data_IF_777146472186
#
_entry.id   IF_777146472186
#
_cell.length_a   1.000
_cell.length_b   1.000
_cell.length_c   1.000
_cell.angle_alpha   90.00
_cell.angle_beta   90.00
_cell.angle_gamma   90.00
#
_symmetry.space_group_name_H-M   'P 1'
#
loop_
_entity.id
_entity.type
_entity.pdbx_description
1 polymer ?
#
# COMPACT_ATOMS: atom_id res chain seq x y z
N UNK A 1 39.62 -15.19 -14.74
CA UNK A 1 38.86 -14.98 -14.86
C UNK A 1 37.62 -15.06 -13.89
N UNK A 2 37.90 -15.14 -12.21
CA UNK A 2 36.96 -15.61 -11.31
C UNK A 2 35.82 -14.71 -11.66
N UNK A 3 35.14 -15.34 -12.11
CA UNK A 3 32.98 -14.63 -12.14
C UNK A 3 32.94 -15.00 -10.72
N UNK A 4 32.87 -14.16 -9.89
CA UNK A 4 32.52 -14.24 -8.85
C UNK A 4 30.94 -14.47 -8.63
N UNK A 5 30.36 -15.66 -8.16
CA UNK A 5 28.79 -15.94 -8.07
C UNK A 5 28.20 -14.92 -7.15
N UNK A 6 27.38 -13.94 -7.31
CA UNK A 6 27.09 -13.25 -6.39
C UNK A 6 25.73 -14.13 -6.03
N UNK A 7 26.37 -14.03 -4.31
CA UNK A 7 25.76 -15.01 -3.36
C UNK A 7 24.49 -14.93 -3.82
N UNK A 8 23.54 -15.63 -4.33
CA UNK A 8 21.84 -15.71 -4.44
C UNK A 8 21.38 -16.16 -2.85
N UNK A 9 21.25 -14.48 -2.40
CA UNK A 9 20.51 -14.81 -1.15
C UNK A 9 18.96 -14.36 -1.12
N UNK A 10 18.46 -15.81 -1.32
CA UNK A 10 17.43 -15.97 -1.25
C UNK A 10 16.66 -15.52 0.26
N UNK A 11 16.49 -14.43 0.54
CA UNK A 11 15.96 -13.87 1.64
C UNK A 11 14.26 -13.46 1.04
N UNK A 12 13.75 -14.69 1.82
CA UNK A 12 12.40 -14.47 1.89
C UNK A 12 11.79 -13.24 2.69
N UNK A 13 11.93 -12.54 1.55
CA UNK A 13 10.86 -11.48 1.97
C UNK A 13 10.08 -11.40 2.63
N UNK A 14 9.76 -10.95 4.44
CA UNK A 14 8.44 -10.92 4.64
C UNK A 14 7.54 -10.27 4.20
N UNK A 15 6.96 -11.51 3.54
CA UNK A 15 5.72 -10.84 2.77
C UNK A 15 4.62 -10.07 3.63
N UNK A 16 3.95 -9.00 3.63
CA UNK A 16 3.06 -8.33 4.65
C UNK A 16 2.05 -9.78 4.95
N UNK A 17 1.49 -10.28 6.10
CA UNK A 17 0.46 -10.85 6.14
C UNK A 17 -0.47 -10.47 5.49
N UNK A 18 -1.06 -11.75 5.14
CA UNK A 18 -2.55 -11.31 4.13
C UNK A 18 -3.80 -10.33 5.10
N UNK A 19 -3.92 -10.15 6.70
CA UNK A 19 -3.83 -9.17 7.06
C UNK A 19 -3.78 -7.63 7.76
N UNK A 20 -2.85 -7.58 6.97
CA UNK A 20 -2.10 -6.58 6.90
C UNK A 20 -1.49 -5.86 5.93
N UNK A 21 -1.49 -4.69 5.95
CA UNK A 21 -1.79 -3.25 4.98
C UNK A 21 -0.54 -2.59 5.37
N UNK A 22 0.30 -1.85 3.79
CA UNK A 22 1.51 -0.89 3.44
C UNK A 22 0.92 0.36 2.73
N UNK A 23 1.10 1.20 3.01
CA UNK A 23 1.11 2.66 2.52
C UNK A 23 2.15 3.42 3.21
N UNK A 24 3.08 4.19 2.11
CA UNK A 24 3.56 4.57 1.86
C UNK A 24 3.27 5.94 0.97
N UNK A 25 3.12 7.14 1.31
CA UNK A 25 3.01 8.46 0.89
C UNK A 25 3.99 9.34 1.39
N UNK A 26 4.29 10.57 0.46
CA UNK A 26 4.82 12.10 1.01
C UNK A 26 4.27 12.63 2.48
N UNK A 27 3.47 11.91 2.83
CA UNK A 27 2.31 13.03 3.94
C UNK A 27 2.25 11.52 5.21
N UNK A 28 1.58 10.51 4.32
CA UNK A 28 1.70 9.68 5.71
C UNK A 28 2.14 8.36 5.39
N UNK A 29 2.73 7.38 6.14
CA UNK A 29 3.35 6.92 5.43
C UNK A 29 3.09 5.20 6.96
N UNK A 30 2.74 4.10 6.82
CA UNK A 30 2.38 3.40 8.20
C UNK A 30 2.23 1.83 7.59
N UNK A 31 1.58 0.78 8.17
CA UNK A 31 1.43 -0.46 8.16
C UNK A 31 0.37 -0.57 8.82
N UNK A 32 -0.36 -1.57 8.79
CA UNK A 32 -1.04 -2.25 9.49
C UNK A 32 -1.26 -3.82 10.03
N UNK A 33 -1.61 -3.99 11.32
CA UNK A 33 -1.88 -5.43 11.61
C UNK A 33 -2.85 -5.91 12.03
N UNK A 34 -3.83 -6.68 11.78
CA UNK A 34 -4.97 -7.82 11.79
C UNK A 34 -5.97 -7.44 11.40
N UNK A 35 -7.27 -7.84 11.34
CA UNK A 35 -8.10 -7.23 10.86
C UNK A 35 -9.32 -7.05 12.08
N UNK A 36 -9.84 -6.20 12.56
CA UNK A 36 -10.84 -5.87 13.31
C UNK A 36 -12.26 -6.02 12.44
N UNK A 37 -12.33 -5.67 11.53
CA UNK A 37 -14.02 -5.79 10.47
C UNK A 37 -13.79 -5.26 8.89
N UNK A 38 -14.05 -6.27 7.70
CA UNK A 38 -14.20 -6.00 6.66
C UNK A 38 -15.18 -5.46 6.30
N UNK A 39 -15.30 -4.83 5.25
CA UNK A 39 -16.19 -3.40 4.72
C UNK A 39 -16.09 -3.79 3.19
N UNK A 40 -17.32 -4.08 2.60
CA UNK A 40 -17.34 -4.30 1.44
C UNK A 40 -18.12 -3.68 0.88
N UNK A 41 -19.03 -2.61 1.16
CA UNK A 41 -20.01 -1.97 1.10
C UNK A 41 -19.56 -1.14 -0.23
N UNK A 42 -20.78 -1.19 -1.27
CA UNK A 42 -20.19 -0.47 -2.58
C UNK A 42 -20.26 1.29 -2.62
N UNK A 43 -19.07 1.57 -3.20
CA UNK A 43 -18.56 2.96 -2.95
C UNK A 43 -19.66 3.88 -3.59
N UNK A 44 -20.72 3.75 -4.62
CA UNK A 44 -21.78 4.03 -5.56
C UNK A 44 -22.16 5.22 -4.37
N UNK A 45 -22.37 6.54 -4.99
CA UNK A 45 -23.43 7.90 -4.40
C UNK A 45 -21.82 8.00 -2.65
N UNK A 46 -20.89 7.34 -2.63
CA UNK A 46 -20.11 7.99 -1.31
C UNK A 46 -20.01 8.94 -1.43
N UNK A 47 -19.51 10.30 -2.40
CA UNK A 47 -20.00 11.54 -2.10
C UNK A 47 -20.76 12.08 -1.07
N UNK A 48 -22.30 11.75 -0.88
CA UNK A 48 -23.49 11.77 -0.18
C UNK A 48 -23.08 11.65 1.43
N UNK A 49 -23.09 12.03 2.25
CA UNK A 49 -23.11 11.83 3.69
C UNK A 49 -24.19 10.77 3.75
N UNK A 50 -24.97 10.99 3.22
CA UNK A 50 -26.42 10.46 3.56
C UNK A 50 -26.79 8.64 3.21
N UNK A 51 -25.51 8.64 1.86
CA UNK A 51 -25.68 7.42 1.23
C UNK A 51 -25.10 6.00 2.61
N UNK A 52 -25.51 4.87 2.06
CA UNK A 52 -25.76 3.75 2.50
C UNK A 52 -23.84 3.46 2.80
N UNK A 53 -22.82 3.87 2.02
CA UNK A 53 -21.88 3.52 2.52
C UNK A 53 -21.29 4.31 3.39
N UNK A 54 -21.24 5.83 3.49
CA UNK A 54 -20.84 6.62 4.80
C UNK A 54 -21.69 6.44 5.94
N UNK A 55 -22.77 5.97 5.97
CA UNK A 55 -23.46 5.67 6.98
C UNK A 55 -22.98 4.36 7.40
N UNK A 56 -22.92 3.40 7.25
CA UNK A 56 -22.33 1.96 7.41
C UNK A 56 -20.65 2.18 7.76
N UNK A 57 -20.05 3.15 7.23
CA UNK A 57 -18.77 2.96 7.50
C UNK A 57 -18.56 3.93 8.87
N UNK A 58 -19.43 5.06 9.03
CA UNK A 58 -19.61 5.80 10.39
C UNK A 58 -19.67 5.16 11.70
N UNK A 59 -20.90 4.14 11.16
CA UNK A 59 -21.21 2.84 12.31
C UNK A 59 -20.20 1.83 12.65
N UNK A 60 -20.07 1.71 11.80
CA UNK A 60 -17.91 0.51 11.73
C UNK A 60 -17.27 1.52 12.70
N UNK A 61 -17.05 3.16 12.60
CA UNK A 61 -15.83 3.29 13.21
C UNK A 61 -16.47 3.93 14.40
N UNK A 62 -18.12 3.94 14.71
CA UNK A 62 -18.02 3.72 16.28
C UNK A 62 -18.23 2.57 16.91
N UNK A 63 -18.69 1.43 16.02
CA UNK A 63 -18.27 0.20 16.57
C UNK A 63 -17.12 -0.23 17.03
N UNK A 64 -16.02 0.14 16.08
CA UNK A 64 -14.42 -0.02 16.64
C UNK A 64 -13.88 0.64 17.41
N UNK A 65 -14.19 2.43 17.80
CA UNK A 65 -13.47 2.49 18.96
C UNK A 65 -14.41 2.35 20.82
N UNK A 66 -15.98 2.12 19.97
CA UNK A 66 -16.45 1.48 21.28
C UNK A 66 -15.84 -0.12 22.02
N UNK A 67 -14.97 -0.71 21.16
CA UNK A 67 -14.39 -2.12 21.38
C UNK A 67 -13.10 -1.80 21.86
N UNK A 68 -12.71 -0.47 21.76
CA UNK A 68 -11.42 0.43 22.14
C UNK A 68 -10.50 0.21 21.28
N UNK A 69 -10.34 0.38 19.97
CA UNK A 69 -9.57 0.90 19.05
C UNK A 69 -9.63 2.54 19.16
N UNK A 70 -8.58 3.35 19.51
CA UNK A 70 -8.84 4.48 19.69
C UNK A 70 -8.19 5.31 18.29
N UNK A 71 -7.92 4.75 17.60
CA UNK A 71 -7.60 5.85 16.23
C UNK A 71 -8.04 4.96 15.39
N UNK A 72 -9.11 4.07 14.83
CA UNK A 72 -9.62 3.29 13.89
C UNK A 72 -9.16 4.42 12.48
N UNK A 73 -8.75 3.67 11.41
CA UNK A 73 -8.86 3.50 10.12
C UNK A 73 -9.02 2.56 9.19
N UNK A 74 -9.75 2.99 7.78
CA UNK A 74 -10.26 1.90 6.58
C UNK A 74 -9.12 2.19 5.90
N UNK A 75 -8.53 1.08 5.18
CA UNK A 75 -7.48 0.81 4.03
C UNK A 75 -7.97 -0.17 3.52
N UNK A 76 -7.59 -0.12 2.10
CA UNK A 76 -7.86 -1.24 0.93
C UNK A 76 -8.05 -0.57 -0.27
N UNK A 77 -9.07 -1.18 -1.13
CA UNK A 77 -8.97 -0.52 -2.23
C UNK A 77 -10.59 -0.10 -2.79
N UNK A 78 -10.98 0.63 -3.77
CA UNK A 78 -12.11 0.62 -4.12
C UNK A 78 -12.18 0.25 -5.61
N UNK A 79 -12.64 -0.57 -6.16
CA UNK A 79 -13.09 -1.37 -7.37
C UNK A 79 -13.24 0.45 -8.57
N UNK A 80 -13.14 0.44 -10.05
CA UNK A 80 -13.21 1.11 -10.78
C UNK A 80 -14.56 1.32 -10.91
N UNK A 81 -15.45 0.10 -11.24
CA UNK A 81 -16.84 0.58 -10.76
C UNK A 81 -17.40 0.80 -9.56
N UNK A 82 -17.46 1.42 -8.95
CA UNK A 82 -18.41 1.82 -7.51
C UNK A 82 -19.10 0.83 -7.17
N UNK A 83 -19.90 0.44 -7.96
CA UNK A 83 -21.44 -0.28 -7.93
C UNK A 83 -20.68 -1.63 -7.66
N UNK A 84 -19.79 -2.29 -7.85
CA UNK A 84 -18.98 -2.84 -7.17
C UNK A 84 -18.36 -3.57 -5.97
N UNK A 85 -18.70 -4.33 -5.24
CA UNK A 85 -17.62 -4.34 -3.49
C UNK A 85 -16.84 -3.49 -3.46
N UNK A 86 -16.51 -2.91 -1.88
CA UNK A 86 -15.61 -2.76 -1.99
C UNK A 86 -14.48 -3.47 -1.24
N UNK A 87 -13.00 -3.55 -1.32
CA UNK A 87 -12.21 -4.26 -0.40
C UNK A 87 -11.24 -3.29 0.38
N UNK A 88 -12.39 -3.34 1.45
CA UNK A 88 -11.89 -2.32 2.68
C UNK A 88 -11.97 -3.13 4.04
N UNK A 89 -10.96 -2.56 4.88
CA UNK A 89 -11.21 -2.92 6.15
C UNK A 89 -10.66 -2.22 7.46
N UNK A 90 -11.21 -2.24 8.35
CA UNK A 90 -10.51 -1.51 9.49
C UNK A 90 -9.46 -2.68 10.52
N UNK A 91 -8.32 -1.93 10.68
CA UNK A 91 -7.39 -2.84 11.50
C UNK A 91 -7.36 -2.99 12.82
N UNK A 92 -6.49 -3.90 13.60
CA UNK A 92 -6.64 -3.97 14.89
C UNK A 92 -5.43 -2.83 15.45
N UNK A 93 -4.41 -2.54 15.07
CA UNK A 93 -3.72 -1.32 14.72
C UNK A 93 -2.96 -1.01 13.54
N UNK A 94 -2.38 -0.22 13.68
CA UNK A 94 -1.09 0.52 12.87
C UNK A 94 -0.59 1.31 13.48
N UNK A 95 0.78 1.05 12.74
CA UNK A 95 2.31 2.25 13.46
C UNK A 95 2.48 2.86 11.81
N UNK A 96 3.16 4.04 12.27
CA UNK A 96 3.72 4.65 11.20
C UNK A 96 5.29 4.43 11.30
N UNK A 97 5.95 4.87 10.07
CA UNK A 97 7.08 4.66 9.84
C UNK A 97 7.53 5.70 8.83
N UNK A 98 9.14 6.65 9.06
CA UNK A 98 9.59 7.22 8.03
C UNK A 98 9.73 7.11 6.66
N UNK A 99 9.06 7.63 5.69
CA UNK A 99 9.46 7.12 4.11
C UNK A 99 10.90 6.88 3.62
N UNK A 100 11.59 7.87 4.12
CA UNK A 100 13.11 8.55 4.25
C UNK A 100 13.95 7.61 4.50
N UNK A 101 14.12 7.20 5.63
CA UNK A 101 14.61 5.89 5.91
C UNK A 101 13.87 4.19 5.66
N UNK A 102 12.54 3.94 5.42
CA UNK A 102 12.37 2.84 4.54
C UNK A 102 12.78 2.35 3.37
N UNK A 103 13.20 4.26 2.56
CA UNK A 103 13.78 3.85 1.18
C UNK A 103 15.41 3.65 1.15
N UNK A 104 15.83 4.24 2.47
CA UNK A 104 17.24 3.79 2.75
C UNK A 104 17.32 2.57 2.93
N UNK A 105 16.43 2.14 3.81
CA UNK A 105 16.67 0.67 4.27
C UNK A 105 16.37 -0.21 3.48
N UNK A 106 15.98 0.14 1.69
CA UNK A 106 15.76 -1.11 0.69
C UNK A 106 16.41 -1.28 0.12
N UNK A 107 16.81 -3.04 -0.36
CA UNK A 107 18.12 -3.68 -0.88
C UNK A 107 18.26 -2.91 -1.83
N UNK A 108 17.79 -1.99 -2.39
CA UNK A 108 18.36 -1.37 -4.03
C UNK A 108 18.79 0.19 -3.47
N UNK A 109 18.99 0.51 -2.62
CA UNK A 109 19.20 1.84 -2.10
C UNK A 109 20.80 1.96 -2.55
N UNK A 110 20.95 2.24 -3.37
CA UNK A 110 22.12 3.05 -4.20
C UNK A 110 22.22 4.31 -3.32
N UNK A 111 23.39 4.69 -2.32
CA UNK A 111 23.41 5.94 -2.08
C UNK A 111 24.31 6.46 -3.02
N UNK A 112 23.46 7.08 -4.00
CA UNK A 112 23.76 8.52 -4.89
C UNK A 112 24.67 7.57 -6.02
N UNK A 113 25.60 6.64 -6.38
CA UNK A 113 26.09 6.24 -7.49
C UNK A 113 25.55 6.82 -8.58
N UNK A 114 25.63 8.07 -8.53
CA UNK A 114 25.65 8.58 -10.31
C UNK A 114 25.99 7.08 -11.16
N UNK A 115 25.04 6.85 -12.02
CA UNK A 115 25.55 5.38 -13.10
C UNK A 115 26.11 6.62 -14.03
N UNK A 116 27.31 6.33 -14.83
CA UNK A 116 27.81 6.71 -15.66
C UNK A 116 27.18 6.60 -16.81
N UNK A 117 26.59 6.87 -18.10
CA UNK A 117 25.73 6.58 -18.33
C UNK A 117 27.54 6.38 -20.09
N UNK A 118 27.69 5.56 -20.05
CA UNK A 118 28.90 4.92 -20.63
C UNK A 118 28.34 4.78 -22.42
N UNK A 119 26.94 4.79 -22.52
CA UNK A 119 26.85 4.61 -23.96
C UNK A 119 25.40 4.99 -24.24
N UNK A 120 24.40 5.89 -25.53
CA UNK A 120 23.28 5.94 -25.41
C UNK A 120 23.11 5.40 -26.90
N UNK A 121 22.49 4.78 -27.43
CA UNK A 121 21.96 4.01 -28.67
C UNK A 121 20.48 4.36 -29.03
N UNK A 122 20.55 5.22 -30.05
CA UNK A 122 18.68 5.53 -30.49
C UNK A 122 18.20 4.22 -30.88
N UNK A 123 16.98 3.95 -30.58
CA UNK A 123 15.86 2.95 -30.72
C UNK A 123 15.92 3.32 -32.17
N UNK A 124 16.02 2.03 -33.51
CA UNK A 124 15.74 1.95 -34.36
C UNK A 124 14.26 2.72 -35.17
N UNK A 125 14.32 3.49 -36.10
CA UNK A 125 12.71 3.90 -36.44
C UNK A 125 12.25 2.35 -36.95
N UNK A 126 10.95 2.38 -36.77
CA UNK A 126 9.81 1.29 -36.59
C UNK A 126 9.09 1.78 -38.01
N UNK A 127 9.34 1.34 -38.97
CA UNK A 127 8.52 0.80 -40.34
C UNK A 127 7.43 0.76 -40.30
N UNK A 128 6.08 0.94 -39.65
CA UNK A 128 4.90 0.31 -39.31
C UNK A 128 3.95 1.27 -38.80
N UNK A 129 3.12 1.58 -39.67
CA UNK A 129 1.91 1.99 -39.29
C UNK A 129 0.42 1.22 -39.17
#
# INVERSE_FOLDING_TARGET
MDTSLAEEKTQTMPTLAPDSFFFMSPYRSFTTSGCFARYAEPAIDGDSPDSPFQQKMNALFADAKSQGIANPVMVGAIPFDTRQPSSLFIPQSWQSFSRTAKQQSSRYFTAHQSLNVVERKSIPEQDFF
#
